data_IF_749536397114
#
_entry.id   IF_749536397114
#
_cell.length_a   1.000
_cell.length_b   1.000
_cell.length_c   1.000
_cell.angle_alpha   90.00
_cell.angle_beta   90.00
_cell.angle_gamma   90.00
#
_symmetry.space_group_name_H-M   'P 1'
#
loop_
_entity.id
_entity.type
_entity.pdbx_description
1 polymer ?
#
# COMPACT_ATOMS: atom_id res chain seq x y z
N UNK A 1 -7.93 -2.67 -11.79
CA UNK A 1 -7.00 -1.32 -11.41
C UNK A 1 -7.59 -0.85 -10.25
N UNK A 2 -6.56 -0.16 -9.56
CA UNK A 2 -6.46 0.42 -8.35
C UNK A 2 -6.04 1.71 -8.47
N UNK A 3 -6.01 2.12 -6.57
CA UNK A 3 -4.80 3.29 -6.49
C UNK A 3 -3.38 2.32 -5.87
N UNK A 4 -2.71 3.12 -5.93
CA UNK A 4 -1.17 2.91 -5.37
C UNK A 4 -0.73 3.34 -4.46
N UNK A 5 0.05 3.28 -3.39
CA UNK A 5 0.73 3.84 -2.42
C UNK A 5 2.34 3.42 -2.62
N UNK A 6 2.70 5.12 -3.32
CA UNK A 6 3.82 5.26 -3.21
C UNK A 6 5.04 5.29 -2.66
N UNK A 7 6.28 5.32 -2.86
CA UNK A 7 7.47 5.62 -1.79
C UNK A 7 7.25 7.05 -0.45
N UNK A 8 6.49 7.96 -1.24
CA UNK A 8 6.39 9.02 -0.52
C UNK A 8 5.61 8.57 1.29
N UNK A 9 4.71 7.33 1.04
CA UNK A 9 4.43 7.16 2.28
C UNK A 9 5.25 6.42 3.43
N UNK A 10 6.27 5.77 2.47
CA UNK A 10 7.55 4.97 3.48
C UNK A 10 7.93 5.98 4.70
N UNK A 11 7.68 5.07 5.97
CA UNK A 11 8.43 6.01 6.53
C UNK A 11 7.32 6.74 7.72
N UNK A 12 6.41 7.57 6.99
CA UNK A 12 5.25 8.61 7.38
C UNK A 12 4.57 8.05 7.90
N UNK A 13 4.04 6.99 7.12
CA UNK A 13 1.80 6.04 7.51
C UNK A 13 1.12 6.97 7.94
N UNK A 14 1.03 8.29 7.10
CA UNK A 14 -0.25 8.81 8.18
C UNK A 14 -1.63 8.14 7.10
N UNK A 15 -2.43 8.13 8.48
CA UNK A 15 -3.30 6.79 8.54
C UNK A 15 -5.05 7.38 7.59
N UNK A 16 -4.89 8.90 7.10
CA UNK A 16 -6.72 9.32 6.74
C UNK A 16 -6.61 8.53 6.04
N UNK A 17 -5.97 8.23 4.84
CA UNK A 17 -6.43 7.36 3.63
C UNK A 17 -7.18 6.14 4.23
N UNK A 18 -6.87 5.45 5.03
CA UNK A 18 -7.68 3.90 5.73
C UNK A 18 -8.39 4.72 6.23
N UNK A 19 -8.86 5.85 7.46
CA UNK A 19 -10.35 6.26 7.67
C UNK A 19 -11.56 6.00 6.20
N UNK A 20 -11.11 7.30 4.66
CA UNK A 20 -11.81 7.62 4.09
C UNK A 20 -12.06 5.98 2.72
N UNK A 21 -11.02 4.77 3.24
CA UNK A 21 -11.29 4.13 2.18
C UNK A 21 -12.46 3.14 2.83
N UNK A 22 -13.93 3.00 1.68
CA UNK A 22 -15.21 2.43 2.00
C UNK A 22 -15.03 0.65 2.13
N UNK A 23 -14.10 0.15 1.34
CA UNK A 23 -14.24 -0.60 1.62
C UNK A 23 -13.04 -1.25 2.31
N UNK A 24 -12.52 -0.95 3.00
CA UNK A 24 -10.97 -1.28 3.87
C UNK A 24 -10.21 -2.15 3.56
N UNK A 25 -9.64 -1.59 2.25
CA UNK A 25 -8.78 -2.68 1.35
C UNK A 25 -6.98 -1.84 1.72
N UNK A 26 -7.11 -0.76 2.34
CA UNK A 26 -5.43 -0.52 2.79
C UNK A 26 -5.47 -1.53 4.00
N UNK A 27 -4.11 -1.83 3.60
CA UNK A 27 -3.21 -2.89 4.83
C UNK A 27 -2.43 -2.90 5.55
N UNK A 28 -1.87 -2.65 6.50
CA UNK A 28 -0.45 -1.65 7.40
C UNK A 28 0.28 -3.05 7.20
N UNK A 29 1.48 -2.38 6.55
CA UNK A 29 2.45 -3.13 6.67
C UNK A 29 3.58 -2.57 7.71
N UNK A 30 4.89 -2.87 7.86
CA UNK A 30 5.80 -2.13 9.39
C UNK A 30 6.14 -0.71 8.43
N UNK A 31 6.69 -0.25 7.13
CA UNK A 31 6.81 0.63 7.66
C UNK A 31 6.27 1.86 6.59
N UNK A 32 5.08 1.33 5.67
CA UNK A 32 4.10 1.58 4.46
C UNK A 32 2.95 0.68 4.35
N UNK A 33 1.72 1.37 3.94
CA UNK A 33 0.49 1.01 3.65
C UNK A 33 0.27 0.54 2.45
N UNK A 34 -0.69 -0.32 2.06
CA UNK A 34 -0.38 -1.19 0.83
C UNK A 34 -2.34 -1.25 0.40
N UNK A 35 -2.49 -0.48 -0.72
CA UNK A 35 -3.84 -0.53 -1.00
C UNK A 35 -4.38 -1.97 -1.94
N UNK A 36 -4.85 -3.25 -1.46
CA UNK A 36 -5.25 -4.12 -1.82
C UNK A 36 -5.45 -4.37 -3.91
N UNK A 37 -4.35 -4.64 -4.74
CA UNK A 37 -5.35 -4.46 -6.32
C UNK A 37 -6.53 -5.23 -6.72
N UNK A 38 -7.16 -5.75 -5.90
CA UNK A 38 -8.52 -6.42 -6.45
C UNK A 38 -9.69 -6.14 -5.51
N UNK A 39 -9.16 -5.74 -4.24
CA UNK A 39 -10.62 -5.04 -3.61
C UNK A 39 -10.77 -3.74 -3.95
N UNK A 40 -9.87 -2.98 -4.03
CA UNK A 40 -9.86 -1.64 -4.58
C UNK A 40 -11.16 -1.14 -5.50
N UNK A 41 -12.21 -0.24 -5.36
CA UNK A 41 -12.75 -0.15 -6.23
C UNK A 41 -12.42 1.52 -6.93
N UNK A 42 -11.51 1.83 -6.99
CA UNK A 42 -10.98 3.39 -7.77
C UNK A 42 -11.86 4.52 -7.00
N UNK A 43 -12.30 4.63 -6.33
CA UNK A 43 -13.48 5.77 -5.71
C UNK A 43 -12.22 6.94 -5.70
N UNK A 44 -10.91 6.52 -5.04
CA UNK A 44 -9.90 7.89 -5.28
C UNK A 44 -10.18 8.97 -3.87
N UNK A 45 -11.28 8.51 -2.74
CA UNK A 45 -11.35 8.85 -1.87
C UNK A 45 -9.96 9.34 -0.42
N UNK A 46 -8.93 7.73 -0.84
CA UNK A 46 -8.01 7.80 -0.07
C UNK A 46 -6.45 8.60 -0.45
N UNK A 47 -6.84 8.93 -1.96
CA UNK A 47 -5.61 9.52 -2.62
C UNK A 47 -5.93 11.27 -2.48
N UNK A 48 -7.12 11.65 -1.95
CA UNK A 48 -7.61 13.06 -1.37
C UNK A 48 -7.09 13.28 -0.24
N UNK A 49 -7.13 12.13 0.40
CA UNK A 49 -6.49 12.47 1.94
C UNK A 49 -5.24 12.13 2.45
N UNK A 50 -4.24 12.01 1.61
CA UNK A 50 -3.00 11.74 1.73
C UNK A 50 -2.53 13.18 2.16
N UNK A 51 -1.98 13.24 2.67
CA UNK A 51 -0.92 14.75 3.21
C UNK A 51 0.22 15.15 2.26
N UNK A 52 0.90 13.69 1.91
CA UNK A 52 2.14 13.34 1.71
C UNK A 52 2.08 13.42 -0.22
N UNK A 53 1.23 13.07 -0.57
CA UNK A 53 0.09 13.03 -1.90
C UNK A 53 1.42 11.47 -2.38
N UNK A 54 1.29 10.11 -1.60
CA UNK A 54 1.47 9.19 -1.86
C UNK A 54 1.09 8.59 -3.01
N UNK A 55 -0.05 8.51 -3.09
CA UNK A 55 -1.08 7.76 -3.60
C UNK A 55 -1.74 8.18 -5.12
N UNK A 56 -1.76 7.43 -5.90
CA UNK A 56 -1.81 7.85 -7.46
C UNK A 56 -2.44 6.49 -7.97
N UNK A 57 -3.69 6.87 -8.91
CA UNK A 57 -4.45 5.86 -9.68
C UNK A 57 -3.32 5.19 -10.84
N UNK A 58 -3.59 4.10 -11.04
CA UNK A 58 -2.45 2.64 -11.54
C UNK A 58 -2.13 3.43 -12.98
N UNK A 59 -3.39 4.10 -13.65
CA UNK A 59 -3.65 4.46 -14.83
C UNK A 59 -2.91 5.90 -14.88
N UNK A 60 -2.41 6.63 -13.87
CA UNK A 60 -1.56 7.80 -14.05
C UNK A 60 -0.68 7.52 -13.58
N UNK A 61 0.27 6.37 -13.55
CA UNK A 61 1.64 6.58 -12.93
C UNK A 61 2.41 6.22 -14.30
N UNK A 62 3.91 7.26 -14.28
CA UNK A 62 4.63 7.00 -15.09
C UNK A 62 5.08 5.77 -15.42
N UNK A 63 5.59 5.48 -16.31
CA UNK A 63 6.46 4.07 -16.09
C UNK A 63 7.63 3.83 -15.52
N UNK A 64 8.40 5.29 -16.19
CA UNK A 64 9.73 5.97 -16.08
C UNK A 64 9.45 6.31 -13.88
N UNK A 65 8.26 6.11 -13.87
CA UNK A 65 8.56 6.89 -12.23
C UNK A 65 8.97 5.50 -10.76
N UNK A 66 9.77 5.91 -9.76
CA UNK A 66 9.94 4.73 -8.61
C UNK A 66 8.17 4.40 -8.33
N UNK A 67 7.34 4.99 -8.86
CA UNK A 67 6.55 4.75 -7.74
C UNK A 67 5.15 3.61 -8.88
N UNK A 68 5.98 3.24 -10.71
CA UNK A 68 5.63 1.78 -10.98
C UNK A 68 6.05 1.19 -10.44
N UNK A 69 7.26 0.59 -9.38
CA UNK A 69 7.60 -0.28 -8.99
C UNK A 69 6.43 -0.80 -7.87
N UNK A 70 6.09 0.54 -6.90
CA UNK A 70 5.21 -0.03 -5.92
C UNK A 70 4.07 -0.87 -6.89
N UNK A 71 3.46 -0.16 -8.13
CA UNK A 71 2.40 -0.95 -8.36
C UNK A 71 2.33 -2.49 -8.22
N UNK A 72 3.56 -2.74 -8.95
CA UNK A 72 3.75 -4.35 -9.01
C UNK A 72 4.31 -5.18 -7.17
N UNK A 73 4.60 -4.57 -6.62
CA UNK A 73 5.03 -4.50 -5.14
C UNK A 73 3.60 -5.08 -4.11
N UNK A 74 2.70 -3.86 -4.52
CA UNK A 74 1.72 -3.84 -4.18
C UNK A 74 1.08 -5.41 -4.44
N UNK A 75 0.80 -6.07 -5.13
CA UNK A 75 0.30 -7.26 -5.58
C UNK A 75 1.33 -8.34 -5.30
N UNK A 76 2.71 -7.92 -4.90
CA UNK A 76 3.95 -9.09 -4.54
C UNK A 76 3.25 -9.08 -3.01
N UNK A 77 2.87 -8.21 -2.24
CA UNK A 77 2.67 -8.05 -0.97
C UNK A 77 1.72 -8.81 -0.66
N UNK A 78 0.36 -8.83 -1.54
CA UNK A 78 -0.85 -9.73 -1.49
C UNK A 78 -0.56 -11.26 -1.54
N UNK A 79 0.11 -11.70 -2.89
CA UNK A 79 -0.05 -13.05 -3.68
C UNK A 79 1.47 -13.48 -3.43
N UNK A 80 2.16 -13.06 -2.65
CA UNK A 80 3.75 -14.08 -2.34
C UNK A 80 3.65 -14.24 -0.91
N UNK A 81 4.28 -15.06 -0.43
CA UNK A 81 4.61 -15.72 1.28
C UNK A 81 5.53 -13.93 1.66
N UNK A 82 5.22 -13.50 2.41
CA UNK A 82 6.09 -12.03 2.94
C UNK A 82 7.09 -12.89 4.16
N UNK A 83 8.02 -12.23 4.62
CA UNK A 83 8.37 -12.26 5.88
C UNK A 83 7.75 -12.71 7.11
N UNK A 84 8.35 -14.22 7.68
CA UNK A 84 7.65 -14.97 8.46
C UNK A 84 6.44 -15.42 8.78
N UNK A 85 6.20 -15.44 7.45
CA UNK A 85 4.65 -15.87 6.99
C UNK A 85 4.75 -17.09 5.90
N UNK A 86 3.59 -18.41 6.04
CA UNK A 86 4.34 -19.46 5.30
C UNK A 86 3.50 -19.56 4.29
N UNK A 87 2.54 -18.39 3.77
CA UNK A 87 1.58 -18.42 2.90
C UNK A 87 1.49 -16.73 2.59
N UNK A 88 0.55 -16.55 1.34
CA UNK A 88 0.43 -15.56 0.74
C UNK A 88 -0.87 -14.82 1.47
N UNK A 89 -0.94 -13.52 1.78
CA UNK A 89 -2.59 -12.84 2.35
C UNK A 89 -3.50 -13.27 1.55
N UNK A 90 -3.21 -13.38 0.18
CA UNK A 90 -4.45 -13.65 -1.20
C UNK A 90 -5.37 -12.25 -0.54
N UNK A 91 -6.59 -12.36 -0.67
CA UNK A 91 -7.66 -11.44 -0.42
C UNK A 91 -8.35 -11.71 0.41
N UNK A 92 -8.14 -11.01 1.71
CA UNK A 92 -8.76 -10.98 3.21
C UNK A 92 -9.83 -10.67 3.66
N UNK A 93 -9.92 -9.46 2.50
CA UNK A 93 -11.79 -9.22 2.90
C UNK A 93 -12.16 -7.63 3.66
N UNK A 94 -10.84 -7.60 4.11
CA UNK A 94 -11.10 -6.37 4.61
C UNK A 94 -9.57 -6.26 5.85
N UNK A 95 -8.89 -5.00 5.98
CA UNK A 95 -8.15 -4.61 6.54
C UNK A 95 -7.93 -4.26 8.34
N UNK A 96 -9.32 -4.16 8.34
CA UNK A 96 -9.60 -4.01 9.83
C UNK A 96 -9.29 -5.26 10.54
N UNK A 97 -10.06 -6.26 10.23
CA UNK A 97 -10.80 -8.26 10.31
C UNK A 97 -9.15 -8.41 10.27
N UNK A 98 -8.35 -8.17 9.91
CA UNK A 98 -7.19 -9.19 9.44
C UNK A 98 -5.62 -8.53 10.69
N UNK A 99 -5.96 -7.26 10.67
CA UNK A 99 -5.25 -6.33 11.66
C UNK A 99 -3.76 -6.27 11.06
N UNK A 100 -3.09 -5.39 11.56
CA UNK A 100 -1.64 -4.78 11.21
C UNK A 100 -1.60 -6.28 10.73
N UNK A 101 -0.31 -6.12 9.05
CA UNK A 101 0.21 -7.21 9.04
C UNK A 101 1.99 -7.27 9.58
N UNK A 102 2.05 -6.02 9.70
CA UNK A 102 3.40 -5.30 10.77
C UNK A 102 4.80 -6.05 9.95
N UNK A 103 5.03 -6.73 8.42
CA UNK A 103 6.08 -6.51 7.54
C UNK A 103 5.93 -5.89 6.43
N UNK A 104 7.00 -5.90 5.78
CA UNK A 104 6.64 -5.35 4.34
C UNK A 104 7.39 -6.24 3.14
N UNK A 105 7.32 -6.05 1.89
CA UNK A 105 7.68 -6.27 0.90
C UNK A 105 9.44 -6.11 0.65
N UNK A 106 10.15 -7.30 0.17
CA UNK A 106 11.23 -6.56 0.38
C UNK A 106 12.01 -5.35 -0.85
N UNK A 107 11.15 -4.84 -1.33
CA UNK A 107 11.87 -4.04 -1.91
C UNK A 107 11.19 -2.52 -0.76
N UNK A 108 10.13 -2.59 -0.06
CA UNK A 108 10.22 -1.48 1.11
C UNK A 108 11.14 -1.74 1.69
N UNK A 109 11.38 -2.92 2.13
CA UNK A 109 12.82 -3.40 3.50
C UNK A 109 13.84 -2.91 2.47
N UNK A 110 14.27 -2.83 1.56
CA UNK A 110 15.51 -2.41 1.34
C UNK A 110 15.56 -0.88 0.99
N UNK A 111 14.55 -0.41 1.19
CA UNK A 111 14.60 1.34 1.27
C UNK A 111 14.97 1.85 2.46
N UNK A 112 16.09 3.06 2.01
CA UNK A 112 16.51 3.28 3.07
C UNK A 112 15.37 4.47 3.93
N UNK A 113 16.07 4.31 5.22
CA UNK A 113 15.10 4.99 6.06
C UNK A 113 15.13 6.67 6.04
N UNK A 114 13.58 7.07 5.95
CA UNK A 114 13.01 8.12 5.76
C UNK A 114 13.18 8.88 7.19
N UNK A 115 13.57 10.34 7.11
CA UNK A 115 13.46 11.18 8.39
C UNK A 115 12.30 11.66 7.64
N UNK A 116 11.91 11.72 9.12
CA UNK A 116 10.17 12.92 9.31
C UNK A 116 10.88 13.98 9.29
N UNK A 117 9.77 14.24 8.28
CA UNK A 117 9.58 15.89 8.17
C UNK A 117 9.08 16.55 9.21
#
# INVERSE_FOLDING_TARGET
>A
MAYVIGEACVDVMDRSCVDDCPIDCIYTGERKLYIHPEECIDCGACARSCPVDAITWDRDLDPASPDSTHATDATAFFYQPLPGRPAPLREPGGAADLGPVGVDTALVSAIPRQEAQ
#
